data_IF_582453420881
#
_entry.id   IF_582453420881
#
_cell.length_a   1.000
_cell.length_b   1.000
_cell.length_c   1.000
_cell.angle_alpha   90.00
_cell.angle_beta   90.00
_cell.angle_gamma   90.00
#
_symmetry.space_group_name_H-M   'P 1'
#
loop_
_entity.id
_entity.type
_entity.pdbx_description
1 polymer ?
#
# COMPACT_ATOMS: atom_id res chain seq x y z
N UNK A 1 -24.99 -1.66 25.46
CA UNK A 1 -24.15 -0.72 26.53
C UNK A 1 -22.96 -1.16 26.52
N UNK A 2 -21.91 -1.47 26.49
CA UNK A 2 -20.34 -1.96 26.98
C UNK A 2 -19.40 -0.67 26.06
N UNK A 3 -19.51 0.42 27.34
CA UNK A 3 -17.99 1.47 27.20
C UNK A 3 -16.38 0.48 27.15
N UNK A 4 -16.29 0.56 26.26
CA UNK A 4 -15.40 0.47 25.76
C UNK A 4 -14.23 1.70 25.44
N UNK A 5 -13.65 2.08 26.54
CA UNK A 5 -12.82 3.24 26.62
C UNK A 5 -11.83 2.63 25.87
N UNK A 6 -11.71 3.02 24.39
CA UNK A 6 -10.39 3.25 23.41
C UNK A 6 -9.54 3.52 23.94
N UNK A 7 -8.60 3.20 24.90
CA UNK A 7 -7.27 3.83 25.18
C UNK A 7 -6.44 3.44 23.92
N UNK A 8 -6.23 4.29 23.39
CA UNK A 8 -4.83 5.09 22.43
C UNK A 8 -3.80 4.12 23.11
N UNK A 9 -3.39 3.55 22.22
CA UNK A 9 -2.17 2.43 22.10
C UNK A 9 -1.15 3.58 21.96
N UNK A 10 -0.16 4.13 23.12
CA UNK A 10 0.85 5.38 22.89
C UNK A 10 2.09 4.26 22.14
N UNK A 11 2.20 5.59 21.47
CA UNK A 11 3.82 4.55 20.75
C UNK A 11 4.87 5.31 21.61
N UNK A 12 5.68 3.90 21.20
CA UNK A 12 7.07 3.45 21.83
C UNK A 12 8.00 3.39 20.65
N UNK A 13 8.81 4.79 21.21
CA UNK A 13 9.89 5.25 20.20
C UNK A 13 10.41 6.92 19.99
N UNK A 14 11.21 7.05 19.35
CA UNK A 14 11.93 8.51 18.93
C UNK A 14 11.32 9.19 18.21
N UNK A 15 11.14 10.30 18.75
CA UNK A 15 10.34 11.78 17.90
C UNK A 15 11.65 12.74 17.56
N UNK A 16 12.13 13.07 16.73
CA UNK A 16 13.31 13.95 16.05
C UNK A 16 12.68 15.26 15.23
N UNK A 17 12.82 16.37 15.76
CA UNK A 17 12.24 17.46 14.56
C UNK A 17 13.58 17.85 13.78
N UNK A 18 13.25 17.28 12.23
CA UNK A 18 14.44 17.52 11.54
C UNK A 18 14.30 18.69 10.14
N UNK A 19 13.12 19.10 10.64
CA UNK A 19 12.34 19.97 9.30
C UNK A 19 12.88 21.95 9.68
N UNK A 20 12.70 22.02 11.05
CA UNK A 20 12.54 23.21 11.38
C UNK A 20 12.46 23.22 13.13
N UNK A 21 12.84 23.92 13.97
CA UNK A 21 12.85 24.05 15.09
C UNK A 21 12.05 24.61 16.05
N UNK A 22 10.91 24.98 15.25
CA UNK A 22 9.62 25.56 15.66
C UNK A 22 8.37 24.53 14.97
N UNK A 23 7.61 24.04 15.95
CA UNK A 23 6.48 22.87 15.45
C UNK A 23 5.20 24.10 15.62
N UNK A 24 5.16 24.25 14.05
CA UNK A 24 4.04 25.00 13.95
C UNK A 24 3.66 24.77 12.44
N UNK A 25 2.23 25.01 11.77
CA UNK A 25 1.86 24.88 11.33
C UNK A 25 2.21 25.05 9.84
N UNK A 26 2.42 24.46 8.57
CA UNK A 26 2.97 24.79 7.68
C UNK A 26 2.04 25.10 6.34
N UNK A 27 1.89 25.89 5.62
CA UNK A 27 0.88 26.58 4.63
C UNK A 27 1.16 25.70 3.41
N UNK A 28 -0.13 25.49 2.41
CA UNK A 28 0.46 24.85 1.93
C UNK A 28 0.90 25.19 0.72
N UNK A 29 1.85 24.77 -0.31
CA UNK A 29 2.14 24.98 -1.11
C UNK A 29 1.55 24.45 -2.84
N UNK A 30 1.88 25.34 -3.48
CA UNK A 30 1.66 25.18 -5.43
C UNK A 30 2.42 23.69 -5.46
N UNK A 31 1.62 22.60 -6.29
CA UNK A 31 2.21 21.87 -6.82
C UNK A 31 3.67 22.16 -8.25
N UNK A 32 4.54 22.14 -8.03
CA UNK A 32 5.57 22.55 -8.81
C UNK A 32 5.33 21.75 -10.16
N UNK A 33 5.27 22.36 -11.33
CA UNK A 33 5.88 22.55 -12.60
C UNK A 33 6.47 21.10 -13.18
N UNK A 34 7.51 20.82 -12.20
CA UNK A 34 8.30 20.09 -12.65
C UNK A 34 7.56 18.12 -12.19
N UNK A 35 6.56 18.09 -11.09
CA UNK A 35 5.98 17.12 -11.00
C UNK A 35 4.74 16.84 -12.10
N UNK A 36 5.21 15.92 -12.71
CA UNK A 36 4.72 15.68 -14.14
C UNK A 36 3.55 14.32 -13.92
N UNK A 37 4.02 13.76 -12.88
CA UNK A 37 2.81 12.58 -12.86
C UNK A 37 2.82 12.00 -11.40
N UNK A 38 1.40 11.49 -10.61
CA UNK A 38 1.33 11.18 -9.56
C UNK A 38 0.82 9.96 -9.51
N UNK A 39 1.22 8.46 -8.96
CA UNK A 39 0.71 7.51 -9.30
C UNK A 39 0.32 6.90 -7.95
N UNK A 40 -0.86 6.42 -8.04
CA UNK A 40 -1.53 5.68 -6.88
C UNK A 40 -1.40 4.08 -6.92
N UNK A 41 -0.17 3.89 -6.48
CA UNK A 41 -0.07 2.07 -6.23
C UNK A 41 -1.49 1.44 -4.93
N UNK A 42 -1.62 0.03 -5.51
CA UNK A 42 -2.71 -0.79 -4.58
C UNK A 42 -2.21 -2.36 -5.15
N UNK A 43 -2.85 -3.26 -4.88
CA UNK A 43 -2.29 -4.09 -4.31
C UNK A 43 -3.89 -5.35 -3.70
N UNK A 44 -4.26 -6.52 -4.51
CA UNK A 44 -5.41 -6.90 -4.55
C UNK A 44 -5.09 -8.49 -4.54
N UNK A 45 -5.41 -9.16 -3.98
CA UNK A 45 -4.85 -10.83 -4.12
C UNK A 45 -6.44 -11.34 -3.42
N UNK A 46 -6.38 -12.74 -3.73
CA UNK A 46 -7.68 -13.49 -3.53
C UNK A 46 -7.22 -15.03 -3.52
N UNK A 47 -7.21 -15.73 -2.21
CA UNK A 47 -7.48 -17.45 -2.82
C UNK A 47 -8.57 -18.17 -3.42
N UNK A 48 -7.96 -19.14 -4.53
CA UNK A 48 -9.07 -19.28 -5.59
C UNK A 48 -9.12 -21.12 -5.10
N UNK A 49 -8.32 -21.12 -4.25
CA UNK A 49 -8.91 -22.66 -3.32
C UNK A 49 -7.77 -23.14 -2.65
N UNK A 50 -8.22 -24.10 -1.54
CA UNK A 50 -6.99 -24.25 -0.34
C UNK A 50 -6.59 -25.84 -1.16
N UNK A 51 -5.70 -27.04 -1.00
CA UNK A 51 -5.07 -27.99 -1.40
C UNK A 51 -4.40 -28.70 -0.71
N UNK A 52 -4.97 -30.59 -0.33
CA UNK A 52 -3.22 -31.05 0.56
C UNK A 52 -2.70 -31.64 -0.79
N UNK A 53 -1.64 -31.27 -0.87
CA UNK A 53 -0.65 -32.06 -2.24
C UNK A 53 0.24 -33.31 -1.43
N UNK A 54 0.21 -33.97 -2.88
CA UNK A 54 1.02 -35.39 -2.47
C UNK A 54 2.13 -35.41 -3.65
N UNK A 55 3.11 -35.54 -3.28
CA UNK A 55 3.93 -35.45 -4.64
C UNK A 55 4.41 -37.26 -5.19
N UNK A 56 5.18 -36.85 -6.22
CA UNK A 56 5.94 -38.14 -6.56
C UNK A 56 6.55 -38.87 -5.82
N UNK A 57 7.19 -38.17 -4.62
CA UNK A 57 8.32 -39.20 -3.63
C UNK A 57 7.29 -39.43 -2.37
N UNK A 58 5.78 -39.27 -2.28
CA UNK A 58 4.75 -39.43 -0.95
C UNK A 58 5.56 -38.26 0.17
N UNK A 59 5.92 -37.34 -0.32
CA UNK A 59 5.71 -36.40 0.60
C UNK A 59 4.59 -35.83 0.53
N UNK A 60 3.96 -34.86 1.44
CA UNK A 60 2.63 -34.32 1.12
C UNK A 60 3.03 -33.04 2.26
N UNK A 61 1.64 -32.04 2.20
CA UNK A 61 1.22 -30.81 2.23
C UNK A 61 0.57 -29.99 1.97
N UNK A 62 0.26 -28.76 3.04
CA UNK A 62 -0.79 -27.83 2.16
C UNK A 62 -0.42 -26.56 1.34
N UNK A 63 -1.57 -26.62 0.33
CA UNK A 63 -0.94 -25.96 -0.90
C UNK A 63 -2.54 -25.33 -1.04
N UNK A 64 -2.14 -23.90 -1.81
CA UNK A 64 -3.04 -23.05 -2.46
C UNK A 64 -2.65 -22.44 -3.57
N UNK A 65 -3.66 -22.31 -4.40
CA UNK A 65 -3.89 -21.57 -5.62
C UNK A 65 -4.47 -20.01 -5.08
N UNK A 66 -4.10 -19.23 -5.56
CA UNK A 66 -3.86 -17.79 -5.45
C UNK A 66 -3.86 -17.27 -6.58
N UNK A 67 -4.68 -15.86 -6.65
CA UNK A 67 -4.41 -15.01 -7.72
C UNK A 67 -4.28 -13.77 -6.93
N UNK A 68 -3.61 -12.86 -6.94
CA UNK A 68 -2.90 -11.68 -6.92
C UNK A 68 -2.63 -10.49 -8.60
N UNK A 69 -2.87 -8.94 -8.00
CA UNK A 69 -2.82 -8.24 -9.13
C UNK A 69 -2.25 -7.11 -7.77
N UNK A 70 -1.21 -5.98 -9.05
CA UNK A 70 -0.66 -5.21 -8.60
C UNK A 70 -0.93 -4.40 -9.59
N UNK A 71 -1.50 -2.83 -9.21
CA UNK A 71 -1.56 -1.93 -10.61
C UNK A 71 -1.58 -0.66 -10.06
N UNK A 72 -1.38 0.40 -10.73
CA UNK A 72 -1.45 1.92 -10.61
C UNK A 72 -2.62 2.70 -11.38
N UNK A 73 -3.03 4.00 -10.58
CA UNK A 73 -3.40 4.66 -11.11
C UNK A 73 -2.57 5.75 -11.69
N UNK A 74 -2.44 6.66 -13.00
CA UNK A 74 -1.52 7.40 -13.31
C UNK A 74 -2.25 8.84 -13.69
N UNK A 75 -1.63 9.82 -13.04
CA UNK A 75 -2.56 10.79 -12.62
C UNK A 75 -1.88 11.79 -13.51
N UNK A 76 -2.34 13.04 -13.58
CA UNK A 76 -1.52 14.18 -13.87
C UNK A 76 -1.91 15.47 -12.76
N UNK A 77 -1.23 15.65 -11.85
CA UNK A 77 -1.20 16.64 -10.30
C UNK A 77 -2.04 18.09 -11.16
N UNK A 78 -1.59 18.14 -12.27
CA UNK A 78 -2.32 19.65 -12.75
C UNK A 78 -3.56 19.71 -13.31
N UNK A 79 -4.03 18.32 -13.78
CA UNK A 79 -5.37 18.36 -14.24
C UNK A 79 -5.54 18.53 -15.70
N UNK A 80 -4.23 18.34 -16.47
CA UNK A 80 -4.45 18.57 -17.77
C UNK A 80 -4.63 17.22 -18.71
N UNK A 81 -4.71 15.94 -18.32
CA UNK A 81 -4.68 15.23 -18.67
C UNK A 81 -5.74 13.83 -18.02
N UNK A 82 -6.70 13.00 -18.26
CA UNK A 82 -7.18 12.17 -18.07
C UNK A 82 -6.09 10.53 -17.17
N UNK A 83 -6.47 10.80 -15.99
CA UNK A 83 -6.11 9.66 -15.27
C UNK A 83 -6.48 8.50 -16.26
N UNK A 84 -5.19 7.10 -16.10
CA UNK A 84 -4.92 6.15 -17.01
C UNK A 84 -4.70 5.06 -15.84
N UNK A 85 -5.02 3.62 -16.17
CA UNK A 85 -4.81 2.32 -15.08
C UNK A 85 -3.80 1.74 -16.01
N UNK A 86 -2.83 1.30 -15.14
CA UNK A 86 -1.22 0.82 -15.77
C UNK A 86 -1.00 -0.18 -14.87
N UNK A 87 -0.43 -1.36 -15.47
CA UNK A 87 0.10 -2.49 -15.16
C UNK A 87 -1.29 -3.11 -14.43
N UNK A 88 -2.18 -3.20 -14.83
CA UNK A 88 -3.45 -4.10 -14.05
C UNK A 88 -3.45 -5.41 -14.68
N UNK A 89 -2.93 -6.19 -14.42
CA UNK A 89 -2.48 -7.98 -14.49
C UNK A 89 -2.23 -9.16 -13.34
N UNK A 90 -3.83 -9.63 -13.45
CA UNK A 90 -3.27 -10.92 -12.43
C UNK A 90 -2.19 -11.72 -12.91
N UNK A 91 -1.35 -12.33 -11.84
CA UNK A 91 -0.78 -13.05 -11.86
C UNK A 91 -1.62 -14.23 -10.78
N UNK A 92 -1.14 -15.37 -11.43
CA UNK A 92 -1.37 -16.39 -10.35
C UNK A 92 -0.03 -17.35 -9.88
N UNK A 93 -0.68 -18.20 -8.91
CA UNK A 93 0.85 -19.09 -8.08
C UNK A 93 -0.79 -19.89 -7.28
N UNK A 94 0.76 -20.90 -6.94
CA UNK A 94 0.10 -22.27 -6.49
C UNK A 94 1.59 -22.18 -5.18
N UNK A 95 1.32 -21.87 -4.28
CA UNK A 95 1.71 -22.07 -2.99
C UNK A 95 1.26 -23.09 -2.39
N UNK A 96 2.93 -23.78 -1.92
CA UNK A 96 2.83 -25.27 -1.14
C UNK A 96 4.16 -25.01 -0.41
N UNK A 97 3.52 -25.93 0.88
CA UNK A 97 4.52 -26.35 1.65
C UNK A 97 5.95 -26.68 1.47
N UNK A 98 7.27 -26.31 2.24
CA UNK A 98 8.89 -26.85 2.01
C UNK A 98 8.98 -28.20 1.43
N UNK A 99 9.70 -28.11 0.88
CA UNK A 99 10.06 -29.63 0.66
C UNK A 99 8.90 -30.84 -0.51
N UNK A 100 8.13 -29.82 -0.49
CA UNK A 100 7.60 -30.65 -1.86
C UNK A 100 7.72 -30.53 -3.40
N UNK A 101 7.88 -30.79 -4.25
CA UNK A 101 7.86 -30.76 -5.79
C UNK A 101 6.29 -30.71 -6.75
N UNK A 102 6.34 -29.50 -6.89
CA UNK A 102 5.03 -29.03 -7.72
C UNK A 102 5.52 -28.22 -8.95
N UNK A 103 5.07 -29.02 -9.84
CA UNK A 103 5.13 -28.34 -11.51
C UNK A 103 4.07 -27.15 -11.80
N UNK A 104 4.28 -26.37 -12.48
CA UNK A 104 3.41 -25.23 -12.29
C UNK A 104 1.90 -26.01 -13.61
N UNK A 105 1.34 -25.33 -12.64
CA UNK A 105 -0.37 -25.82 -12.96
C UNK A 105 -0.98 -24.73 -13.83
N UNK A 106 -1.46 -25.76 -15.35
CA UNK A 106 -2.51 -25.16 -16.64
C UNK A 106 -3.91 -25.52 -16.60
N UNK A 107 -4.70 -24.94 -16.43
CA UNK A 107 -6.05 -24.38 -16.88
C UNK A 107 -6.07 -24.06 -18.33
N UNK A 108 -6.55 -25.28 -19.07
CA UNK A 108 -7.28 -24.74 -20.09
C UNK A 108 -8.35 -24.06 -19.98
N UNK A 109 -8.50 -23.07 -21.60
CA UNK A 109 -9.84 -22.07 -21.69
C UNK A 109 -11.10 -23.67 -21.70
N UNK A 110 -12.30 -23.31 -21.47
CA UNK A 110 -13.83 -24.19 -21.31
C UNK A 110 -14.57 -23.95 -22.63
N UNK A 111 -14.15 -22.97 -22.65
CA UNK A 111 -14.73 -22.09 -23.37
C UNK A 111 -14.26 -21.04 -23.92
N UNK A 112 -14.21 -20.28 -25.44
CA UNK A 112 -13.16 -18.81 -25.69
C UNK A 112 -13.32 -17.57 -24.90
N UNK A 113 -14.46 -17.71 -24.05
CA UNK A 113 -14.34 -16.57 -22.79
C UNK A 113 -13.92 -16.66 -21.78
N UNK A 114 -13.96 -17.93 -20.81
CA UNK A 114 -12.74 -18.39 -19.78
C UNK A 114 -11.62 -18.03 -19.70
N UNK A 115 -10.60 -17.76 -20.82
CA UNK A 115 -9.42 -17.59 -20.58
C UNK A 115 -8.74 -18.77 -19.87
N UNK A 116 -7.41 -18.07 -20.33
CA UNK A 116 -6.25 -19.57 -19.59
C UNK A 116 -5.84 -19.12 -18.43
N UNK A 117 -6.09 -19.89 -17.37
CA UNK A 117 -5.22 -19.90 -15.61
C UNK A 117 -3.74 -20.75 -15.71
N UNK A 118 -3.35 -19.92 -15.88
CA UNK A 118 -1.90 -20.58 -15.15
C UNK A 118 -1.29 -19.96 -13.50
N UNK A 119 -0.83 -21.30 -13.10
CA UNK A 119 -0.23 -21.06 -11.65
C UNK A 119 0.90 -21.83 -11.35
N UNK A 120 1.95 -20.56 -11.32
CA UNK A 120 2.81 -20.57 -10.83
C UNK A 120 3.46 -21.07 -9.86
N UNK A 121 4.57 -22.31 -9.43
CA UNK A 121 4.66 -22.57 -8.14
C UNK A 121 5.27 -21.77 -7.08
N UNK A 122 5.47 -21.92 -5.99
CA UNK A 122 6.01 -21.19 -5.24
C UNK A 122 6.03 -21.45 -3.72
N UNK A 123 7.18 -21.90 -3.12
CA UNK A 123 7.11 -22.64 -1.79
C UNK A 123 7.07 -21.46 -0.47
N UNK A 124 6.00 -21.68 0.23
CA UNK A 124 5.75 -21.44 1.45
C UNK A 124 7.01 -20.96 2.43
N UNK A 125 7.14 -20.32 3.33
CA UNK A 125 7.89 -20.09 4.55
C UNK A 125 7.91 -21.47 5.55
N UNK A 126 6.35 -21.81 5.65
CA UNK A 126 6.32 -22.52 6.45
C UNK A 126 5.13 -23.72 5.51
N UNK A 127 5.07 -24.96 6.89
CA UNK A 127 3.97 -25.77 6.60
C UNK A 127 2.66 -25.91 7.20
N UNK A 128 2.62 -24.56 8.28
CA UNK A 128 1.25 -24.65 8.89
C UNK A 128 0.12 -24.28 7.36
N UNK A 129 -1.15 -24.37 8.28
CA UNK A 129 -2.23 -24.58 7.48
C UNK A 129 -2.58 -23.06 6.66
N UNK A 130 -1.56 -21.85 7.42
CA UNK A 130 -1.89 -20.49 6.60
C UNK A 130 -1.00 -19.86 5.99
N UNK A 131 -0.04 -21.17 5.75
CA UNK A 131 1.07 -20.68 4.91
C UNK A 131 1.12 -20.32 3.69
N UNK A 132 0.34 -20.88 2.85
CA UNK A 132 -0.25 -20.39 1.32
C UNK A 132 -0.71 -19.39 1.27
N UNK A 133 -1.54 -18.76 2.31
CA UNK A 133 -2.20 -17.38 2.10
C UNK A 133 -0.83 -16.77 2.55
N UNK A 134 -0.37 -16.51 3.87
CA UNK A 134 0.69 -15.50 3.87
C UNK A 134 1.98 -15.32 2.83
N UNK A 135 2.36 -16.55 2.15
CA UNK A 135 2.75 -16.65 0.44
C UNK A 135 1.97 -15.95 -0.13
N UNK A 136 1.09 -16.21 -0.76
CA UNK A 136 0.41 -15.04 -1.29
C UNK A 136 0.38 -13.31 -1.50
N UNK A 137 -0.08 -13.38 0.32
CA UNK A 137 0.20 -11.87 0.85
C UNK A 137 1.60 -11.27 0.44
N UNK A 138 2.80 -12.15 0.73
CA UNK A 138 4.36 -11.45 0.80
C UNK A 138 4.67 -10.61 -0.69
N UNK A 139 4.14 -12.17 -1.58
CA UNK A 139 4.49 -12.47 -2.97
C UNK A 139 3.68 -10.62 -3.50
N UNK A 140 2.49 -10.55 -3.63
CA UNK A 140 1.58 -9.71 -3.74
C UNK A 140 2.92 -8.36 -3.10
N UNK A 141 2.76 -8.23 -2.00
CA UNK A 141 3.14 -6.60 -1.21
C UNK A 141 4.59 -6.38 -1.96
N UNK A 142 5.50 -7.49 -2.28
CA UNK A 142 6.71 -7.46 -2.93
C UNK A 142 6.49 -6.79 -4.48
N UNK A 143 5.73 -7.52 -5.17
CA UNK A 143 5.37 -6.63 -6.20
C UNK A 143 4.96 -5.17 -5.90
N UNK A 144 4.05 -4.65 -4.90
CA UNK A 144 3.40 -3.47 -4.86
C UNK A 144 4.83 -2.37 -4.74
N UNK A 145 5.61 -2.99 -3.55
CA UNK A 145 6.95 -1.98 -3.28
C UNK A 145 7.70 -1.97 -4.39
N UNK A 146 7.90 -2.91 -5.26
CA UNK A 146 8.93 -2.75 -6.46
C UNK A 146 8.13 -2.10 -7.18
N UNK A 147 6.67 -2.47 -7.93
CA UNK A 147 5.88 -0.92 -9.07
C UNK A 147 5.98 0.28 -8.18
N UNK A 148 5.92 0.76 -7.08
CA UNK A 148 5.41 1.80 -6.15
C UNK A 148 7.00 2.64 -6.50
N UNK A 149 8.24 1.88 -6.33
CA UNK A 149 9.06 2.42 -6.18
C UNK A 149 10.02 2.52 -7.89
N UNK A 150 9.42 1.61 -8.80
CA UNK A 150 10.05 2.01 -10.08
C UNK A 150 8.94 2.67 -10.72
N UNK A 151 8.33 3.10 -10.34
CA UNK A 151 7.39 4.48 -10.82
C UNK A 151 7.91 5.75 -10.44
N UNK A 152 8.53 5.52 -9.49
CA UNK A 152 8.78 7.25 -8.43
C UNK A 152 10.16 8.02 -8.96
N UNK A 153 9.90 9.44 -8.41
CA UNK A 153 11.70 9.84 -8.48
C UNK A 153 12.65 9.71 -7.35
N UNK A 154 13.64 9.06 -7.80
CA UNK A 154 14.73 8.68 -6.50
C UNK A 154 14.57 9.42 -5.94
N UNK A 155 15.00 9.11 -4.54
CA UNK A 155 15.30 9.61 -3.39
C UNK A 155 16.58 9.67 -2.70
N UNK A 156 17.85 10.65 -3.00
CA UNK A 156 19.03 10.44 -2.15
C UNK A 156 18.64 9.81 -0.79
N UNK A 157 19.62 9.56 -0.09
CA UNK A 157 19.74 9.06 1.33
C UNK A 157 21.30 10.06 1.65
N UNK A 158 22.10 10.44 0.87
CA UNK A 158 23.05 11.03 1.61
C UNK A 158 23.15 12.44 0.39
N UNK A 159 24.20 13.00 1.24
CA UNK A 159 24.25 14.37 0.62
C UNK A 159 24.88 14.45 -0.25
N UNK A 160 26.17 13.28 -0.62
CA UNK A 160 26.95 13.33 -1.93
C UNK A 160 25.92 12.34 -2.89
N UNK A 161 24.92 12.01 -2.31
CA UNK A 161 24.44 11.33 -3.16
C UNK A 161 23.62 12.26 -4.39
N UNK A 162 23.88 11.68 -6.07
CA UNK A 162 23.19 12.54 -7.10
C UNK A 162 21.80 12.80 -6.66
N UNK A 163 21.07 14.24 -6.84
CA UNK A 163 20.43 14.99 -6.91
C UNK A 163 19.22 14.75 -7.69
N UNK A 164 18.18 14.11 -7.80
CA UNK A 164 17.29 14.25 -8.41
C UNK A 164 16.13 15.34 -8.20
N UNK A 165 15.24 15.77 -9.54
CA UNK A 165 14.51 16.43 -9.14
C UNK A 165 13.34 15.75 -9.13
N UNK A 166 11.69 15.98 -8.30
CA UNK A 166 11.04 15.24 -7.72
C UNK A 166 10.03 15.13 -9.18
N UNK A 167 9.78 14.45 -10.42
CA UNK A 167 9.19 14.22 -11.05
C UNK A 167 8.04 13.46 -11.97
N UNK A 168 8.30 12.66 -10.22
CA UNK A 168 6.81 11.38 -10.20
C UNK A 168 7.41 10.84 -9.00
N UNK A 169 5.77 11.14 -8.71
CA UNK A 169 5.62 10.69 -6.67
C UNK A 169 4.74 9.47 -6.70
N UNK A 170 5.14 8.42 -6.21
CA UNK A 170 3.93 7.35 -5.85
C UNK A 170 3.19 8.21 -4.09
N UNK A 171 1.78 7.36 -3.91
CA UNK A 171 0.99 7.54 -2.83
C UNK A 171 0.58 5.85 -2.34
N UNK A 172 0.54 5.24 -1.64
CA UNK A 172 0.39 4.38 -1.10
C UNK A 172 -0.90 3.87 -0.21
N UNK A 173 -1.64 3.56 -0.33
CA UNK A 173 -2.48 3.46 0.99
C UNK A 173 -1.95 2.44 2.37
N UNK A 174 -2.06 3.07 4.00
CA UNK A 174 -1.69 2.84 4.77
C UNK A 174 0.14 2.96 4.97
N UNK A 175 0.65 2.14 5.49
CA UNK A 175 2.26 2.32 6.12
C UNK A 175 2.98 2.01 5.10
N UNK A 176 4.09 2.04 4.94
CA UNK A 176 5.34 1.75 4.53
C UNK A 176 5.34 0.27 4.81
N UNK A 177 6.36 -0.80 4.22
CA UNK A 177 6.60 -1.66 4.67
C UNK A 177 8.38 -1.29 4.85
N UNK A 178 8.84 -2.48 5.34
CA UNK A 178 10.29 -2.49 6.15
C UNK A 178 11.03 -2.42 4.95
N UNK A 179 11.14 -2.97 3.26
CA UNK A 179 11.82 -2.37 2.55
C UNK A 179 12.00 -1.33 2.23
N UNK A 180 13.26 -0.61 1.86
CA UNK A 180 13.15 0.64 1.11
C UNK A 180 14.07 0.93 -0.23
N UNK A 181 13.25 0.81 -1.40
CA UNK A 181 14.08 0.85 -2.54
C UNK A 181 14.16 2.17 -3.15
N UNK A 182 13.94 3.08 -2.31
CA UNK A 182 15.15 4.76 -2.94
C UNK A 182 13.89 5.47 -3.89
N UNK A 183 12.51 5.04 -3.32
CA UNK A 183 11.59 5.88 -4.75
C UNK A 183 10.80 6.80 -3.63
N UNK A 184 10.89 8.00 -4.21
CA UNK A 184 9.63 8.71 -3.71
C UNK A 184 8.16 8.17 -3.73
N UNK A 185 7.99 7.49 -2.48
CA UNK A 185 6.94 6.67 -1.80
C UNK A 185 6.13 7.27 -0.57
N UNK A 186 5.08 7.99 -0.74
CA UNK A 186 4.27 8.26 0.24
C UNK A 186 3.28 7.12 1.25
N UNK A 187 3.71 6.78 2.32
CA UNK A 187 2.18 6.14 2.87
C UNK A 187 1.27 7.12 3.52
N UNK A 188 -0.04 6.73 3.18
CA UNK A 188 -1.01 7.75 3.62
C UNK A 188 -2.19 6.71 4.64
N UNK A 189 -1.67 7.00 5.93
CA UNK A 189 -2.22 6.61 6.96
C UNK A 189 -3.20 6.96 7.58
N UNK A 190 -4.33 6.32 7.71
CA UNK A 190 -5.97 6.92 7.92
C UNK A 190 -6.16 6.65 9.44
N UNK A 191 -5.96 6.20 9.81
CA UNK A 191 -5.90 5.28 11.29
C UNK A 191 -5.42 5.91 12.58
N UNK A 192 -5.74 6.61 13.46
CA UNK A 192 -4.99 7.06 14.45
C UNK A 192 -5.27 6.07 15.72
N UNK A 193 -4.71 4.76 15.59
CA UNK A 193 -5.03 3.71 16.80
C UNK A 193 -3.86 4.13 17.07
N UNK A 194 -2.51 4.97 17.25
CA UNK A 194 -1.65 5.23 17.84
C UNK A 194 -1.17 6.13 17.83
N UNK A 195 -1.52 7.06 19.28
CA UNK A 195 -0.84 8.36 19.19
C UNK A 195 0.87 8.45 19.55
N UNK A 196 1.06 8.79 17.99
CA UNK A 196 2.63 9.01 18.05
C UNK A 196 2.68 10.58 18.86
N UNK A 197 1.73 11.45 18.67
CA UNK A 197 2.59 12.83 18.87
C UNK A 197 2.30 12.83 20.04
N UNK A 198 3.48 13.17 20.86
CA UNK A 198 3.30 13.67 22.62
C UNK A 198 1.68 15.05 23.03
N UNK A 199 1.81 15.19 24.24
CA UNK A 199 0.12 16.24 24.14
C UNK A 199 0.95 17.64 23.72
N UNK A 200 2.14 17.91 23.79
CA UNK A 200 3.00 19.20 23.43
C UNK A 200 2.66 19.29 22.27
N UNK A 201 2.38 18.06 21.27
CA UNK A 201 2.62 18.56 19.53
C UNK A 201 0.83 17.97 19.08
N UNK A 202 0.60 17.22 19.71
CA UNK A 202 -1.07 17.22 19.40
C UNK A 202 -2.10 17.97 18.91
N UNK A 203 -1.80 19.05 19.71
CA UNK A 203 -2.68 20.07 19.90
C UNK A 203 -2.74 20.91 18.50
N UNK A 204 -1.55 20.93 17.70
CA UNK A 204 -1.46 21.62 16.47
C UNK A 204 -2.27 20.78 15.98
N UNK A 205 -2.40 19.00 15.53
CA UNK A 205 -3.31 19.05 14.55
C UNK A 205 -4.56 18.86 14.51
N UNK A 206 -5.15 19.71 15.53
CA UNK A 206 -6.57 20.32 15.87
C UNK A 206 -6.63 21.67 15.29
N UNK A 207 -5.38 22.35 15.32
CA UNK A 207 -5.88 24.09 14.55
C UNK A 207 -5.31 23.58 13.10
N UNK A 208 -4.80 22.88 12.45
CA UNK A 208 -4.40 22.51 11.46
C UNK A 208 -5.65 22.39 10.19
N UNK A 209 -5.74 23.85 9.31
CA UNK A 209 -6.78 24.39 8.44
C UNK A 209 -6.75 23.06 7.17
N UNK A 210 -7.38 22.56 6.46
CA UNK A 210 -7.29 22.33 5.12
C UNK A 210 -6.21 22.45 3.65
N UNK A 211 -5.49 21.35 3.73
CA UNK A 211 -4.08 21.65 2.88
C UNK A 211 -2.67 21.83 3.63
N UNK A 212 -2.89 22.51 4.92
CA UNK A 212 -1.50 22.36 5.97
C UNK A 212 -1.48 21.54 6.39
N UNK A 213 -0.02 21.38 7.08
CA UNK A 213 0.56 20.52 7.27
C UNK A 213 1.36 20.68 8.51
N UNK A 214 2.05 19.28 9.46
CA UNK A 214 2.69 19.95 10.46
C UNK A 214 4.41 19.80 9.62
N UNK A 215 5.44 20.27 10.13
CA UNK A 215 7.08 19.96 9.97
C UNK A 215 6.93 18.14 10.08
N UNK A 216 8.45 17.92 9.05
CA UNK A 216 8.51 16.47 8.81
C UNK A 216 9.53 16.80 10.34
N UNK A 217 8.76 15.08 11.27
CA UNK A 217 9.44 14.41 11.80
C UNK A 217 10.75 13.12 11.53
N UNK A 218 11.45 13.03 12.11
CA UNK A 218 11.85 11.54 11.80
C UNK A 218 11.34 10.81 12.59
N UNK A 219 11.22 9.92 12.82
CA UNK A 219 10.48 8.65 13.92
C UNK A 219 11.17 7.21 13.32
N UNK A 220 11.55 7.34 14.58
CA UNK A 220 12.31 5.75 14.87
C UNK A 220 11.68 4.88 16.10
N UNK A 221 11.34 3.77 15.43
CA UNK A 221 10.69 3.25 16.75
C UNK A 221 11.77 2.68 17.83
N UNK A 222 11.17 1.92 18.79
CA UNK A 222 12.05 1.24 19.89
C UNK A 222 12.75 -0.04 19.65
N UNK A 223 11.97 -0.82 19.11
CA UNK A 223 11.92 -2.52 19.05
C UNK A 223 12.78 -2.84 17.63
N UNK A 224 12.68 -1.71 16.43
CA UNK A 224 13.13 -2.12 15.15
C UNK A 224 13.93 -0.69 14.69
N UNK A 225 15.19 -1.38 13.65
CA UNK A 225 15.74 -0.49 13.23
C UNK A 225 15.02 0.44 11.58
N UNK A 226 13.56 0.41 12.04
CA UNK A 226 12.99 0.90 10.94
C UNK A 226 12.57 2.20 11.41
N UNK A 227 12.95 3.38 10.73
CA UNK A 227 12.97 4.94 10.20
C UNK A 227 12.33 5.61 9.46
N UNK A 228 11.44 6.58 9.71
CA UNK A 228 10.40 7.04 8.87
C UNK A 228 10.47 8.57 9.24
N UNK A 229 10.44 9.12 7.53
CA UNK A 229 9.73 10.74 7.94
C UNK A 229 8.44 10.44 7.71
N UNK A 230 7.84 11.48 8.91
CA UNK A 230 6.41 11.60 9.26
C UNK A 230 5.65 13.24 9.32
N UNK A 231 4.62 13.31 8.78
CA UNK A 231 4.33 14.44 8.74
C UNK A 231 2.69 14.34 9.17
N UNK A 232 1.84 15.10 8.91
CA UNK A 232 0.56 15.07 9.49
C UNK A 232 -0.12 16.24 8.57
N UNK A 233 -1.04 15.79 7.58
CA UNK A 233 -1.79 16.87 6.41
C UNK A 233 -3.40 16.95 6.90
N UNK A 234 -3.86 18.09 7.07
CA UNK A 234 -5.80 18.68 7.00
C UNK A 234 -5.71 18.14 5.81
N UNK A 235 -7.08 17.10 5.27
CA UNK A 235 -7.79 17.04 3.78
C UNK A 235 -9.11 18.26 4.13
N UNK A 236 -9.91 17.94 5.07
CA UNK A 236 -10.96 18.69 5.36
C UNK A 236 -11.40 19.33 6.34
N UNK A 237 -12.43 20.27 6.88
CA UNK A 237 -12.36 21.17 7.78
C UNK A 237 -13.08 19.98 8.84
N UNK A 238 -13.07 19.50 10.00
CA UNK A 238 -13.85 18.64 10.89
C UNK A 238 -15.39 19.08 10.96
N UNK A 239 -16.24 18.72 10.69
CA UNK A 239 -17.68 18.93 11.16
C UNK A 239 -17.85 19.11 12.65
N UNK A 240 -18.50 19.93 13.22
CA UNK A 240 -18.65 20.20 14.45
C UNK A 240 -19.03 18.91 15.04
N UNK A 241 -19.87 18.35 14.54
CA UNK A 241 -20.45 16.88 15.54
C UNK A 241 -18.71 15.37 15.00
N UNK A 242 -18.11 15.89 14.67
CA UNK A 242 -16.98 15.05 14.28
C UNK A 242 -15.63 15.67 15.49
N UNK A 243 -15.28 14.68 15.65
CA UNK A 243 -13.52 14.48 16.80
C UNK A 243 -12.53 15.85 15.89
N UNK A 244 -11.90 16.36 16.70
CA UNK A 244 -11.60 17.97 16.23
C UNK A 244 -10.34 17.22 15.41
N UNK A 245 -9.97 15.97 14.66
CA UNK A 245 -8.68 15.23 14.30
C UNK A 245 -9.45 14.92 12.94
N UNK A 246 -10.68 15.06 13.27
CA UNK A 246 -11.45 14.36 11.59
C UNK A 246 -10.59 15.07 10.74
N UNK A 247 -10.47 13.91 9.45
CA UNK A 247 -9.62 14.61 8.53
C UNK A 247 -8.45 15.04 8.32
N UNK A 248 -7.44 14.64 9.97
CA UNK A 248 -6.01 14.49 9.76
C UNK A 248 -6.26 13.07 9.15
N UNK A 249 -4.45 13.48 7.97
CA UNK A 249 -4.14 11.90 7.94
C UNK A 249 -2.69 12.23 7.91
N UNK A 250 -2.08 11.13 8.71
CA UNK A 250 -0.58 10.51 8.57
C UNK A 250 0.47 10.32 7.37
N UNK A 251 1.50 11.34 6.94
CA UNK A 251 2.33 10.70 5.89
C UNK A 251 3.26 10.24 6.75
N UNK A 252 4.26 9.22 5.32
CA UNK A 252 5.11 9.09 5.88
C UNK A 252 6.10 8.72 4.64
N UNK A 253 6.73 8.48 4.86
CA UNK A 253 8.40 8.14 3.11
C UNK A 253 9.14 7.66 4.63
N UNK A 254 10.18 6.51 3.60
CA UNK A 254 11.71 5.77 3.78
C UNK A 254 12.12 7.11 4.34
N UNK A 255 12.92 6.75 5.92
CA UNK A 255 13.70 7.49 6.25
C UNK A 255 15.30 6.77 6.16
N UNK A 256 16.31 7.59 6.17
CA UNK A 256 17.53 7.14 6.83
C UNK A 256 17.91 6.59 8.45
N UNK A 257 18.57 5.81 8.72
CA UNK A 257 18.57 5.36 10.11
C UNK A 257 19.41 7.08 10.72
N UNK A 258 19.96 7.64 10.40
CA UNK A 258 20.52 8.78 10.90
C UNK A 258 19.60 10.00 10.91
N UNK A 259 19.35 10.68 11.78
CA UNK A 259 18.20 11.71 11.28
C UNK A 259 18.97 13.61 11.09
N UNK A 260 20.18 13.57 10.64
CA UNK A 260 21.19 14.53 10.60
C UNK A 260 20.59 15.36 8.86
N UNK A 261 20.17 14.16 7.97
CA UNK A 261 19.78 14.86 6.85
C UNK A 261 18.40 14.76 6.43
N UNK A 262 18.08 16.11 5.77
CA UNK A 262 16.39 15.77 5.26
C UNK A 262 16.36 16.06 3.63
N UNK A 263 16.25 14.86 2.98
CA UNK A 263 16.28 15.21 1.63
C UNK A 263 15.24 16.54 1.08
N UNK A 264 15.86 16.83 -0.16
CA UNK A 264 15.45 18.11 -0.50
C UNK A 264 14.16 17.38 -1.28
N UNK A 265 13.97 16.56 -1.77
CA UNK A 265 12.72 15.91 -2.26
C UNK A 265 11.63 15.42 -1.70
N UNK A 266 11.90 14.97 -0.48
CA UNK A 266 10.85 14.89 0.78
C UNK A 266 10.32 15.86 1.55
N UNK A 267 11.32 17.17 1.69
CA UNK A 267 10.76 18.43 1.65
C UNK A 267 9.61 18.91 0.67
N UNK A 268 10.11 18.82 -0.41
CA UNK A 268 8.93 19.06 -1.54
C UNK A 268 7.32 18.33 -1.67
N UNK A 269 7.75 16.99 -1.59
CA UNK A 269 6.58 15.80 -1.03
C UNK A 269 5.96 16.06 -0.34
N UNK A 270 6.25 16.43 1.25
CA UNK A 270 5.81 17.09 2.39
C UNK A 270 4.82 18.58 1.92
N UNK A 271 5.35 19.50 1.37
CA UNK A 271 5.28 20.82 0.61
C UNK A 271 3.88 20.44 0.11
N UNK A 272 4.23 19.75 -0.74
CA UNK A 272 2.75 19.59 -2.23
C UNK A 272 1.94 18.17 -2.07
N UNK A 273 1.86 17.57 -0.50
CA UNK A 273 0.74 16.56 0.17
C UNK A 273 -0.50 16.86 0.32
N UNK A 274 -0.91 18.39 0.83
CA UNK A 274 -1.63 18.83 1.52
C UNK A 274 -2.63 19.36 0.11
N UNK A 275 -2.56 20.13 -0.53
CA UNK A 275 -3.10 20.19 -2.12
C UNK A 275 -3.65 19.44 -3.20
N UNK A 276 -2.04 18.08 -2.76
CA UNK A 276 -2.57 17.48 -3.89
C UNK A 276 -3.53 16.29 -3.26
N UNK A 277 -3.60 15.68 -2.19
CA UNK A 277 -4.35 14.80 -1.70
C UNK A 277 -5.74 15.43 -1.19
N UNK A 278 -6.11 17.05 -1.08
CA UNK A 278 -7.36 17.34 -0.93
C UNK A 278 -8.06 17.70 -2.04
N UNK A 279 -7.06 16.69 -3.43
CA UNK A 279 -7.91 17.13 -4.94
C UNK A 279 -8.34 15.72 -4.80
N UNK A 280 -7.60 14.68 -4.29
CA UNK A 280 -7.83 13.48 -4.49
C UNK A 280 -8.89 12.79 -3.73
N UNK A 281 -9.26 13.37 -2.39
CA UNK A 281 -9.86 12.80 -1.01
C UNK A 281 -11.21 12.73 -1.78
N UNK A 282 -11.54 11.58 -1.53
CA UNK A 282 -13.09 11.48 -1.41
C UNK A 282 -14.32 12.71 -1.05
N UNK A 283 -15.43 12.65 -1.63
CA UNK A 283 -16.41 13.55 -1.05
C UNK A 283 -17.04 12.79 0.02
N UNK A 284 -18.14 12.99 0.86
CA UNK A 284 -19.22 12.39 1.65
C UNK A 284 -19.90 11.74 1.06
N UNK A 285 -20.50 12.49 0.09
CA UNK A 285 -22.33 12.37 -0.60
C UNK A 285 -21.62 10.88 -1.52
N UNK A 286 -20.07 10.80 -1.89
CA UNK A 286 -19.86 9.78 -2.89
C UNK A 286 -19.37 8.58 -2.50
N UNK A 287 -18.30 8.45 -1.12
CA UNK A 287 -18.01 7.34 -0.34
C UNK A 287 -17.91 7.62 1.13
N UNK A 288 -18.81 6.91 1.80
CA UNK A 288 -18.84 7.12 2.93
C UNK A 288 -17.89 7.06 4.02
N UNK A 289 -16.64 6.35 3.39
CA UNK A 289 -15.35 6.70 3.90
C UNK A 289 -14.61 7.87 3.38
N UNK A 290 -15.07 8.93 3.01
CA UNK A 290 -14.58 10.65 3.19
C UNK A 290 -14.21 10.78 4.10
N UNK A 291 -13.37 12.03 4.39
CA UNK A 291 -12.61 12.31 2.77
C UNK A 291 -11.36 11.40 2.99
N UNK A 292 -10.65 10.84 3.79
CA UNK A 292 -9.80 10.14 4.28
C UNK A 292 -9.60 8.71 2.94
N UNK A 293 -10.93 8.29 1.70
CA UNK A 293 -10.30 7.38 0.68
C UNK A 293 -9.83 8.28 -0.45
N UNK A 294 -8.88 8.20 -1.40
CA UNK A 294 -8.67 8.68 -2.00
C UNK A 294 -9.43 8.17 -3.54
N UNK A 295 -10.26 8.53 -4.43
CA UNK A 295 -10.85 8.52 -5.20
C UNK A 295 -10.35 7.63 -6.33
N UNK A 296 -9.31 7.71 -6.72
CA UNK A 296 -8.38 6.97 -7.98
C UNK A 296 -7.96 5.20 -7.10
N UNK A 297 -8.36 5.27 -5.75
CA UNK A 297 -8.13 3.76 -5.20
C UNK A 297 -9.31 2.62 -6.22
N UNK A 298 -10.38 3.61 -4.94
CA UNK A 298 -11.51 2.59 -5.63
C UNK A 298 -11.48 2.12 -7.64
N UNK A 299 -11.41 3.38 -8.37
CA UNK A 299 -10.91 2.65 -9.83
C UNK A 299 -10.35 1.75 -9.94
N UNK A 300 -9.13 1.48 -9.16
CA UNK A 300 -8.22 0.58 -9.43
C UNK A 300 -8.38 -0.37 -8.44
N UNK A 301 -9.10 -0.57 -7.85
CA UNK A 301 -9.95 -2.15 -6.89
C UNK A 301 -10.86 -2.55 -7.68
N UNK A 302 -11.67 -1.93 -8.37
CA UNK A 302 -12.48 -2.16 -9.48
C UNK A 302 -11.91 -2.58 -10.53
N UNK A 303 -10.74 -2.36 -11.15
CA UNK A 303 -10.09 -2.49 -12.23
C UNK A 303 -9.55 -3.92 -11.96
N UNK A 304 -8.82 -4.08 -10.62
CA UNK A 304 -7.94 -5.19 -10.26
C UNK A 304 -8.87 -6.62 -9.93
N UNK A 305 -10.07 -6.17 -9.54
CA UNK A 305 -10.88 -7.27 -9.20
C UNK A 305 -11.50 -7.71 -10.61
N UNK A 306 -11.70 -6.88 -11.87
CA UNK A 306 -12.01 -7.30 -13.09
C UNK A 306 -10.90 -8.35 -13.55
N UNK A 307 -9.45 -8.03 -13.75
CA UNK A 307 -8.78 -8.63 -14.10
C UNK A 307 -7.90 -10.01 -13.23
N UNK A 308 -8.49 -10.15 -12.37
CA UNK A 308 -8.66 -11.75 -11.63
C UNK A 308 -9.60 -12.14 -11.94
N UNK A 309 -10.90 -11.85 -12.43
CA UNK A 309 -11.96 -12.39 -12.93
C UNK A 309 -12.82 -12.70 -11.97
N UNK A 310 -14.18 -13.76 -12.48
CA UNK A 310 -15.35 -14.21 -11.59
C UNK A 310 -14.70 -14.93 -10.96
N UNK A 311 -14.95 -15.47 -9.09
CA UNK A 311 -14.57 -16.15 -8.30
C UNK A 311 -14.95 -17.43 -8.90
N UNK A 312 -16.47 -17.52 -8.74
CA UNK A 312 -17.01 -18.79 -9.27
C UNK A 312 -17.06 -19.62 -10.06
N UNK A 313 -16.39 -18.52 -11.30
CA UNK A 313 -15.92 -19.50 -12.42
C UNK A 313 -14.71 -19.88 -12.43
N UNK A 314 -13.67 -19.31 -11.95
CA UNK A 314 -12.20 -19.77 -11.21
C UNK A 314 -12.48 -20.85 -10.70
N UNK A 315 -13.12 -21.17 -9.42
CA UNK A 315 -13.15 -21.84 -8.06
C UNK A 315 -13.63 -23.38 -8.93
N UNK A 316 -14.74 -23.23 -10.03
CA UNK A 316 -15.36 -24.12 -10.83
C UNK A 316 -14.36 -24.91 -11.06
N UNK A 317 -13.87 -24.13 -11.97
CA UNK A 317 -13.00 -24.88 -13.41
C UNK A 317 -11.45 -25.00 -12.34
N UNK A 318 -11.50 -24.88 -11.10
CA UNK A 318 -9.96 -25.42 -10.62
C UNK A 318 -10.36 -26.51 -10.03
N UNK A 319 -12.15 -26.95 -9.70
CA UNK A 319 -12.38 -27.89 -8.98
C UNK A 319 -12.26 -29.33 -10.01
N UNK A 320 -13.00 -28.86 -10.65
CA UNK A 320 -13.26 -29.59 -12.29
C UNK A 320 -11.74 -30.09 -12.79
N UNK A 321 -10.64 -29.08 -12.74
CA UNK A 321 -9.36 -30.22 -12.84
C UNK A 321 -8.73 -30.75 -12.31
N UNK A 322 -9.09 -30.14 -10.76
CA UNK A 322 -8.59 -30.81 -9.65
C UNK A 322 -9.12 -32.66 -10.22
N UNK A 323 -10.34 -32.61 -10.06
CA UNK A 323 -11.21 -33.69 -10.12
C UNK A 323 -10.90 -34.36 -11.40
N UNK A 324 -10.38 -33.83 -12.60
CA UNK A 324 -10.08 -35.15 -13.43
C UNK A 324 -8.78 -35.42 -13.47
N UNK A 325 -7.30 -34.58 -12.68
CA UNK A 325 -6.52 -35.45 -12.29
C UNK A 325 -6.18 -36.19 -11.09
N UNK A 326 -7.18 -36.33 -10.02
CA UNK A 326 -7.73 -37.24 -9.52
C UNK A 326 -8.71 -38.17 -9.28
N UNK A 327 -9.98 -37.37 -10.19
CA UNK A 327 -10.58 -38.18 -10.76
C UNK A 327 -10.42 -39.85 -11.49
N UNK A 328 -9.21 -40.09 -12.18
CA UNK A 328 -8.64 -40.96 -12.82
C UNK A 328 -8.39 -42.09 -11.40
N UNK A 329 -8.79 -42.50 -10.19
CA UNK A 329 -8.96 -44.22 -10.00
C UNK A 329 -8.25 -44.89 -10.91
N UNK A 330 -6.85 -44.68 -10.64
CA UNK A 330 -5.97 -46.68 -11.11
C UNK A 330 -6.67 -47.14 -10.35
#
# INVERSE_FOLDING_TARGET
>A
MEGGQLGLKRFEGELIDIETPRWAAVAPRPIPARLGTVYVVDGKRRMESRVFIEDGDGAAGMGGFGAYVVGAVELCPHGTRPATLREVRAQRLLAHAPGLRVDPCLLSPRDPHTGRLQYAPVVADSAEPLAPLHKLQQVMLAAEQELSHGLASRVPFDEEDDREALTALTIQDGTLRSQNLGGAVVGCVKTMQTQYLPPDRAGLLTDLKPGERTPILHMRYENNRITRFIWYVRLCEAAFYQHPMSGVMRLEMYAPEEPDFLPPIVRTVANVSGPLLCRLASQPYKDPRAPQNLIPTAALEHAMTRAMGSADLVTRRLRAHIARELGVAS
#
